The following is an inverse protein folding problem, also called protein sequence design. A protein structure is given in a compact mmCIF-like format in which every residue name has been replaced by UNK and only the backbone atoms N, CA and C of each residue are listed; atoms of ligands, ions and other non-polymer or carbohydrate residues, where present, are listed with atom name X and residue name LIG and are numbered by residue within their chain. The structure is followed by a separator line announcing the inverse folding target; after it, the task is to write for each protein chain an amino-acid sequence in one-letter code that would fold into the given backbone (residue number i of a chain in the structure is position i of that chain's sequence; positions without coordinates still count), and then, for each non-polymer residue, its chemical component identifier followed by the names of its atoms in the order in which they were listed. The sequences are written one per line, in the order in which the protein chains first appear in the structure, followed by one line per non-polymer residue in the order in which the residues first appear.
data_IF_988744620895
#
_entry.id   IF_988744620895
#
_cell.length_a   1.000
_cell.length_b   1.000
_cell.length_c   1.000
_cell.angle_alpha   90.00
_cell.angle_beta   90.00
_cell.angle_gamma   90.00
#
_symmetry.space_group_name_H-M   'P 1'
#
loop_
_entity.id
_entity.type
_entity.pdbx_description
1 polymer ?
#
# COMPACT_ATOMS: atom_id res chain seq x y z
N UNK A 1 46.62 48.72 -24.18
CA UNK A 1 44.95 48.76 -23.75
C UNK A 1 44.87 47.68 -22.14
N UNK A 2 45.06 47.89 -21.50
CA UNK A 2 44.73 47.18 -20.05
C UNK A 2 43.46 46.61 -20.09
N UNK A 3 43.02 45.66 -20.51
CA UNK A 3 41.39 45.32 -20.57
C UNK A 3 41.46 45.02 -19.47
N UNK A 4 39.90 45.08 -18.41
CA UNK A 4 39.32 45.26 -16.88
C UNK A 4 39.45 43.52 -16.86
N UNK A 5 40.03 43.58 -16.25
CA UNK A 5 40.13 42.34 -15.57
C UNK A 5 39.01 42.34 -14.26
N UNK A 6 37.87 42.23 -14.55
CA UNK A 6 36.70 42.15 -14.00
C UNK A 6 36.31 41.38 -12.57
N UNK A 7 36.06 42.48 -11.54
CA UNK A 7 36.46 42.36 -9.66
C UNK A 7 35.56 40.84 -9.80
N UNK A 8 34.75 40.04 -10.37
CA UNK A 8 34.35 38.95 -10.77
C UNK A 8 34.87 37.70 -10.54
N UNK A 9 36.81 37.94 -11.16
CA UNK A 9 37.63 36.64 -10.72
C UNK A 9 38.49 36.91 -9.51
N UNK A 10 38.30 37.68 -8.69
CA UNK A 10 39.29 37.68 -7.35
C UNK A 10 38.43 37.25 -5.84
N UNK A 11 38.46 36.33 -5.30
CA UNK A 11 37.85 36.28 -4.04
C UNK A 11 37.75 37.04 -3.01
N UNK A 12 36.82 37.71 -2.56
CA UNK A 12 37.06 38.94 -1.89
C UNK A 12 36.88 38.56 -0.34
N UNK A 13 37.38 37.49 0.12
CA UNK A 13 37.67 36.56 1.21
C UNK A 13 39.11 36.17 1.86
N UNK A 14 39.73 36.02 0.48
CA UNK A 14 41.07 35.75 0.59
C UNK A 14 42.33 36.87 0.09
N UNK A 15 41.49 37.94 -1.09
CA UNK A 15 42.51 38.66 -1.96
C UNK A 15 42.71 37.76 -3.42
N UNK A 16 42.97 36.41 -3.57
CA UNK A 16 43.31 35.69 -4.26
C UNK A 16 42.37 35.05 -5.34
N UNK A 17 42.54 34.62 -6.94
CA UNK A 17 42.00 34.48 -7.59
C UNK A 17 40.89 33.62 -7.69
N UNK A 18 39.66 33.36 -7.96
CA UNK A 18 38.41 32.33 -7.88
C UNK A 18 38.93 31.17 -8.48
N UNK A 19 38.76 30.04 -8.01
CA UNK A 19 39.07 28.41 -8.80
C UNK A 19 38.21 28.58 -10.07
N UNK A 20 38.67 27.96 -10.86
CA UNK A 20 38.43 27.77 -12.33
C UNK A 20 36.65 27.23 -11.90
N UNK A 21 35.86 27.40 -12.77
CA UNK A 21 34.41 27.09 -12.86
C UNK A 21 33.49 28.11 -11.25
N UNK A 22 34.37 28.38 -10.67
CA UNK A 22 33.42 29.58 -9.37
C UNK A 22 33.61 31.16 -9.48
N UNK A 23 32.04 31.66 -9.13
CA UNK A 23 32.12 32.25 -9.50
C UNK A 23 31.02 33.10 -8.33
N UNK A 24 31.85 34.82 -8.15
CA UNK A 24 30.96 35.28 -7.07
C UNK A 24 29.95 36.72 -7.23
N UNK A 25 29.23 36.44 -6.96
CA UNK A 25 28.06 37.61 -7.42
C UNK A 25 27.90 38.70 -6.70
N UNK A 26 28.99 39.14 -5.83
CA UNK A 26 28.82 40.27 -5.20
C UNK A 26 28.36 39.72 -3.74
N UNK A 27 27.21 40.84 -2.76
CA UNK A 27 26.84 40.67 -1.53
C UNK A 27 26.05 39.22 -1.47
N UNK A 28 26.70 37.37 -1.55
CA UNK A 28 26.05 36.92 -1.72
C UNK A 28 26.92 35.60 -1.74
N UNK A 29 26.12 34.25 -2.15
CA UNK A 29 27.37 32.98 -1.53
C UNK A 29 27.83 33.16 -3.20
N UNK A 30 28.92 31.88 -2.87
CA UNK A 30 29.42 32.03 -3.70
C UNK A 30 29.17 30.44 -4.98
N UNK A 31 29.06 30.45 -6.56
CA UNK A 31 28.23 29.66 -7.34
C UNK A 31 29.17 28.88 -7.57
N UNK A 32 29.39 27.50 -7.90
CA UNK A 32 30.23 26.42 -8.68
C UNK A 32 28.96 26.14 -9.59
N UNK A 33 29.76 26.08 -11.15
CA UNK A 33 28.79 25.51 -12.52
C UNK A 33 29.76 24.11 -13.21
N UNK A 34 29.25 23.10 -13.18
CA UNK A 34 29.75 21.58 -14.01
C UNK A 34 28.72 21.76 -14.83
N UNK A 35 29.46 21.46 -16.70
CA UNK A 35 29.01 20.58 -17.62
C UNK A 35 28.73 19.26 -17.33
N UNK A 36 27.71 18.67 -17.26
CA UNK A 36 27.04 17.26 -17.00
C UNK A 36 27.36 16.54 -18.75
N UNK A 37 27.26 15.11 -18.53
CA UNK A 37 26.95 14.52 -19.88
C UNK A 37 25.64 14.62 -20.28
N UNK A 38 25.81 14.83 -21.73
CA UNK A 38 24.13 15.31 -22.51
C UNK A 38 24.23 17.09 -22.71
N UNK A 39 25.46 17.71 -22.17
CA UNK A 39 25.46 19.02 -22.44
C UNK A 39 24.86 20.02 -21.19
N UNK A 40 23.72 19.58 -20.38
CA UNK A 40 23.49 20.47 -19.01
C UNK A 40 24.16 21.15 -18.50
N UNK A 41 23.72 21.84 -17.50
CA UNK A 41 24.51 22.70 -16.90
C UNK A 41 23.96 22.76 -15.64
N UNK A 42 24.73 21.92 -14.03
CA UNK A 42 24.33 22.03 -12.44
C UNK A 42 25.09 23.26 -12.48
N UNK A 43 24.38 23.52 -11.13
CA UNK A 43 25.27 24.62 -10.50
C UNK A 43 24.42 24.70 -9.27
N UNK A 44 25.73 24.99 -8.16
CA UNK A 44 25.22 24.88 -6.90
C UNK A 44 25.96 26.10 -6.21
N UNK A 45 25.42 26.62 -4.80
CA UNK A 45 26.11 27.91 -4.57
C UNK A 45 26.24 27.39 -2.94
N UNK A 46 27.41 28.58 -2.60
CA UNK A 46 28.04 27.84 -0.98
C UNK A 46 28.53 29.35 -0.54
N UNK A 47 28.72 28.99 1.05
CA UNK A 47 29.28 29.99 1.66
C UNK A 47 30.63 30.61 1.35
N UNK A 48 31.48 29.21 0.42
CA UNK A 48 32.90 29.76 0.70
C UNK A 48 33.32 29.26 -0.73
N UNK A 49 33.97 29.99 -1.30
CA UNK A 49 34.86 29.71 -2.48
C UNK A 49 35.81 28.45 -2.71
N UNK A 50 36.21 27.68 -1.28
CA UNK A 50 36.61 26.59 -0.90
C UNK A 50 35.87 25.26 -1.52
N UNK A 51 34.57 25.46 -0.33
CA UNK A 51 33.50 24.72 -0.43
C UNK A 51 32.72 24.75 -1.92
N UNK A 52 32.76 25.47 -2.83
CA UNK A 52 32.46 25.70 -3.85
C UNK A 52 33.65 24.66 -4.89
N UNK A 53 35.07 25.16 -4.62
CA UNK A 53 35.69 24.54 -5.34
C UNK A 53 35.82 22.50 -4.97
N UNK A 54 35.67 22.42 -3.70
CA UNK A 54 35.26 20.86 -3.38
C UNK A 54 34.56 20.33 -4.00
N UNK A 55 33.48 21.22 -4.02
CA UNK A 55 31.94 20.34 -4.78
C UNK A 55 31.89 19.84 -6.17
N UNK A 56 32.92 21.27 -7.20
CA UNK A 56 33.51 20.95 -8.24
C UNK A 56 34.67 19.98 -8.31
N UNK A 57 36.03 19.31 -7.77
CA UNK A 57 36.56 18.48 -7.55
C UNK A 57 35.86 17.04 -7.12
N UNK A 58 34.53 17.07 -6.45
CA UNK A 58 33.84 15.74 -6.38
C UNK A 58 33.25 15.25 -7.65
N UNK A 59 32.18 16.13 -7.72
CA UNK A 59 31.13 16.24 -8.86
C UNK A 59 32.28 15.73 -10.34
N UNK A 60 33.27 16.43 -10.58
CA UNK A 60 34.15 16.15 -11.35
C UNK A 60 34.36 14.48 -11.64
N UNK A 61 35.10 14.43 -10.18
CA UNK A 61 35.49 12.88 -10.54
C UNK A 61 34.55 11.93 -10.18
N UNK A 62 32.61 12.01 -9.92
CA UNK A 62 31.61 11.41 -10.07
C UNK A 62 31.22 11.39 -11.68
N UNK A 63 31.42 12.35 -12.06
CA UNK A 63 30.95 12.29 -13.46
C UNK A 63 32.10 11.62 -14.40
N UNK A 64 33.78 11.75 -14.29
CA UNK A 64 34.24 10.81 -14.28
C UNK A 64 34.65 9.17 -14.56
N UNK A 65 34.29 8.36 -13.25
CA UNK A 65 33.59 7.56 -12.68
C UNK A 65 32.34 7.02 -13.29
N UNK A 66 31.55 8.22 -13.85
CA UNK A 66 30.39 7.62 -14.09
C UNK A 66 29.08 7.49 -13.20
N UNK A 67 29.18 7.69 -11.78
CA UNK A 67 28.70 7.67 -10.58
C UNK A 67 27.79 8.82 -10.57
N UNK A 68 28.02 9.77 -11.12
CA UNK A 68 27.07 11.49 -10.66
C UNK A 68 25.52 10.91 -11.36
N UNK A 69 24.26 10.84 -9.83
CA UNK A 69 23.33 11.07 -10.07
C UNK A 69 22.74 12.16 -9.67
N UNK A 70 21.88 12.63 -10.55
CA UNK A 70 20.97 13.57 -10.52
C UNK A 70 19.62 13.79 -9.66
N UNK A 71 20.20 14.24 -8.15
CA UNK A 71 18.83 14.03 -7.33
C UNK A 71 17.90 14.98 -7.05
N UNK A 72 18.39 16.07 -8.20
CA UNK A 72 17.24 17.19 -8.02
C UNK A 72 15.54 16.42 -7.98
N UNK A 73 15.01 15.64 -9.26
CA UNK A 73 13.98 15.17 -9.10
C UNK A 73 13.11 14.59 -7.81
N UNK A 74 14.25 14.17 -6.71
CA UNK A 74 13.68 13.84 -5.68
C UNK A 74 13.86 14.67 -4.57
N UNK A 75 14.57 16.08 -4.72
CA UNK A 75 14.53 17.24 -3.76
C UNK A 75 13.27 17.95 -4.52
N UNK A 76 12.53 17.91 -5.66
CA UNK A 76 11.50 19.01 -5.83
C UNK A 76 9.81 18.00 -5.21
N UNK A 77 9.96 16.60 -5.17
CA UNK A 77 8.62 16.12 -5.17
C UNK A 77 8.94 15.29 -3.10
N UNK A 78 7.94 14.94 -2.85
CA UNK A 78 7.17 14.74 -1.55
C UNK A 78 7.37 13.40 -1.24
N UNK A 79 7.50 12.32 -0.45
CA UNK A 79 6.36 11.08 -0.36
C UNK A 79 5.03 10.92 -1.00
N UNK A 80 4.21 11.93 -0.39
CA UNK A 80 3.04 12.46 -0.54
C UNK A 80 2.92 12.19 -2.40
N UNK A 81 3.49 13.16 -2.75
CA UNK A 81 3.03 13.41 -4.24
C UNK A 81 3.78 12.10 -4.92
N UNK A 82 4.50 11.43 -4.82
CA UNK A 82 4.70 9.83 -5.39
C UNK A 82 3.73 8.92 -4.99
N UNK A 83 3.06 8.92 -3.61
CA UNK A 83 1.85 8.07 -3.58
C UNK A 83 0.80 8.25 -3.65
N UNK A 84 0.45 9.69 -4.72
CA UNK A 84 -0.71 9.98 -5.00
C UNK A 84 -0.51 9.68 -6.33
N UNK A 85 0.68 9.83 -7.33
CA UNK A 85 0.72 9.38 -8.60
C UNK A 85 0.49 8.22 -8.55
N UNK A 86 0.96 7.16 -7.93
CA UNK A 86 1.03 6.13 -7.99
C UNK A 86 -0.19 5.54 -7.79
N UNK A 87 -1.43 5.94 -6.49
CA UNK A 87 -2.63 5.81 -6.76
C UNK A 87 -3.35 5.78 -7.82
N UNK A 88 -2.96 7.08 -8.69
CA UNK A 88 -3.78 7.66 -9.68
C UNK A 88 -3.08 6.40 -11.33
N UNK A 89 -2.07 5.72 -11.02
CA UNK A 89 -1.77 5.36 -12.06
C UNK A 89 -2.05 3.80 -11.96
N UNK A 90 -1.51 3.16 -11.13
CA UNK A 90 -1.37 1.90 -10.55
C UNK A 90 -2.36 1.50 -9.82
N UNK A 91 -3.37 1.92 -8.95
CA UNK A 91 -4.32 1.49 -8.02
C UNK A 91 -5.64 1.56 -8.67
N UNK A 92 -5.99 1.60 -9.83
CA UNK A 92 -7.41 1.99 -10.31
C UNK A 92 -8.23 0.63 -9.76
N UNK A 93 -7.48 -0.49 -9.57
CA UNK A 93 -8.72 -1.85 -9.60
C UNK A 93 -8.35 -2.60 -7.85
N UNK A 94 -7.73 -1.65 -7.35
CA UNK A 94 -7.16 -2.33 -5.73
C UNK A 94 -7.73 -1.01 -4.48
N UNK A 95 -8.89 -0.97 -4.43
CA UNK A 95 -9.96 -0.77 -3.48
C UNK A 95 -9.73 -0.40 -2.31
N UNK A 96 -9.54 -1.96 -1.41
CA UNK A 96 -9.28 -1.79 -0.33
C UNK A 96 -7.78 -1.66 0.38
N UNK A 97 -6.94 -1.21 -0.73
CA UNK A 97 -5.69 -0.76 -0.18
C UNK A 97 -5.57 0.17 -0.30
N UNK A 98 -6.37 1.25 -1.26
CA UNK A 98 -6.72 2.80 -1.14
C UNK A 98 -7.48 2.74 0.33
N UNK A 99 -8.46 2.25 0.42
CA UNK A 99 -9.59 2.46 1.65
C UNK A 99 -8.29 2.23 2.65
N UNK A 100 -7.63 1.35 3.03
CA UNK A 100 -6.89 0.78 4.68
C UNK A 100 -5.39 1.58 4.74
N UNK A 101 -4.78 1.19 3.61
CA UNK A 101 -3.29 0.94 3.71
C UNK A 101 -2.58 2.52 3.22
N UNK A 102 -2.93 2.64 2.14
CA UNK A 102 -2.54 4.55 1.65
C UNK A 102 -2.72 5.31 2.53
N UNK A 103 -3.70 5.42 3.60
CA UNK A 103 -4.38 6.75 4.36
C UNK A 103 -3.21 6.64 5.28
N UNK A 104 -2.93 5.39 5.81
CA UNK A 104 -2.01 5.40 7.01
C UNK A 104 -0.44 5.79 6.62
N UNK A 105 0.36 5.63 5.06
CA UNK A 105 0.77 6.29 4.67
C UNK A 105 0.75 8.11 4.70
N UNK A 106 -0.52 8.21 4.30
CA UNK A 106 -0.50 9.60 3.91
C UNK A 106 -0.69 10.55 5.17
N UNK A 107 -1.01 9.83 6.30
CA UNK A 107 -1.28 10.41 7.51
C UNK A 107 -0.26 10.69 8.46
N UNK A 108 0.44 9.71 8.00
CA UNK A 108 1.81 9.88 8.90
C UNK A 108 3.22 11.15 8.32
N UNK A 109 4.05 11.57 9.47
CA UNK A 109 4.81 12.64 8.56
C UNK A 109 5.39 12.26 7.22
N UNK A 110 5.87 10.70 7.62
CA UNK A 110 6.91 10.31 6.54
C UNK A 110 6.48 10.83 4.97
N UNK A 111 4.94 11.73 4.94
CA UNK A 111 4.41 12.08 3.47
C UNK A 111 4.79 12.82 3.59
N UNK A 112 5.43 14.06 4.41
CA UNK A 112 5.88 14.79 4.03
C UNK A 112 7.00 15.47 3.50
N UNK A 113 7.86 14.10 3.93
CA UNK A 113 9.50 14.53 3.14
C UNK A 113 9.59 14.51 1.83
N UNK A 114 10.81 15.39 1.33
CA UNK A 114 11.14 14.96 0.03
C UNK A 114 11.34 13.80 -0.28
N UNK A 115 11.65 13.37 -1.41
CA UNK A 115 12.04 12.01 -1.50
C UNK A 115 13.39 11.89 -1.80
N UNK A 116 14.16 13.26 -0.98
CA UNK A 116 15.83 12.76 -0.60
C UNK A 116 16.09 12.55 0.42
N UNK A 117 15.57 13.33 0.92
CA UNK A 117 14.91 12.89 2.72
C UNK A 117 14.23 11.39 2.83
N UNK A 118 13.94 10.90 2.09
CA UNK A 118 13.00 9.12 2.68
C UNK A 118 14.46 8.35 2.72
N UNK A 119 14.65 8.55 3.81
CA UNK A 119 16.03 7.12 3.92
C UNK A 119 15.77 6.60 4.80
N UNK A 120 16.53 5.18 4.57
CA UNK A 120 16.11 3.62 5.52
C UNK A 120 15.98 4.26 7.20
N UNK A 121 16.69 5.46 7.87
CA UNK A 121 16.13 6.08 8.84
C UNK A 121 14.76 6.48 9.06
N UNK A 122 14.46 7.31 7.85
CA UNK A 122 12.78 7.99 8.25
C UNK A 122 12.13 6.67 7.97
N UNK A 123 11.75 5.34 7.39
CA UNK A 123 11.43 4.12 6.97
C UNK A 123 11.13 3.86 8.28
N UNK A 124 12.67 3.35 9.17
CA UNK A 124 12.04 2.78 10.69
C UNK A 124 11.79 3.78 11.70
N UNK A 125 11.57 4.65 11.54
CA UNK A 125 10.76 5.84 12.43
C UNK A 125 9.55 5.76 11.99
N UNK A 126 8.66 5.75 10.88
CA UNK A 126 8.04 5.44 10.44
C UNK A 126 7.31 4.08 10.85
N UNK A 127 7.83 2.61 10.59
CA UNK A 127 7.41 1.31 11.04
C UNK A 127 7.25 1.47 12.47
N UNK A 128 8.19 2.22 13.51
CA UNK A 128 8.21 2.07 15.13
C UNK A 128 7.07 2.72 15.36
N UNK A 129 6.77 3.94 14.39
CA UNK A 129 5.07 4.09 15.06
C UNK A 129 4.04 3.61 14.52
N UNK A 130 4.07 3.13 13.54
CA UNK A 130 3.04 2.06 13.14
C UNK A 130 2.58 0.82 14.10
N UNK A 131 4.10 0.34 14.71
CA UNK A 131 4.03 -0.79 15.45
C UNK A 131 3.41 -0.56 16.79
N UNK A 132 3.53 0.73 17.40
CA UNK A 132 2.53 1.38 18.29
C UNK A 132 1.47 1.08 18.70
N UNK A 133 0.71 1.30 16.69
CA UNK A 133 -1.29 1.31 16.61
C UNK A 133 -1.38 -0.12 16.43
N UNK A 134 -0.76 -0.80 15.45
CA UNK A 134 -0.93 -1.72 14.78
C UNK A 134 -0.34 -3.09 14.46
N UNK A 135 -0.98 -4.30 14.28
CA UNK A 135 -0.25 -5.20 14.24
C UNK A 135 0.98 -5.45 13.77
N UNK A 136 1.85 -6.38 13.58
CA UNK A 136 3.13 -6.92 12.60
C UNK A 136 2.49 -7.27 11.44
N UNK A 137 1.56 -8.01 11.12
CA UNK A 137 1.12 -8.45 10.00
C UNK A 137 0.97 -6.89 9.31
N UNK A 138 0.19 -5.76 9.48
CA UNK A 138 -0.33 -4.68 8.57
C UNK A 138 0.84 -3.68 8.73
N UNK A 139 1.81 -3.69 10.10
CA UNK A 139 3.01 -3.20 9.61
C UNK A 139 3.97 -3.43 8.37
N UNK A 140 3.87 -4.85 8.24
CA UNK A 140 4.60 -5.34 6.99
C UNK A 140 3.98 -5.42 5.88
N UNK A 141 2.90 -5.10 5.26
CA UNK A 141 1.80 -5.19 4.54
C UNK A 141 1.92 -3.95 4.08
N UNK A 142 2.21 -2.29 4.72
CA UNK A 142 2.38 -1.06 4.71
C UNK A 142 3.83 -0.76 4.39
N UNK A 143 4.86 -1.10 4.71
CA UNK A 143 6.09 -0.95 4.53
C UNK A 143 6.42 -1.73 3.17
N UNK A 144 5.51 -2.79 2.90
CA UNK A 144 6.15 -3.39 1.57
C UNK A 144 4.71 -2.60 0.39
N UNK A 145 3.96 -2.09 0.68
CA UNK A 145 3.28 -1.00 -0.35
C UNK A 145 4.09 -0.11 -0.61
N UNK A 146 4.80 0.31 0.57
CA UNK A 146 5.67 1.57 0.24
C UNK A 146 7.08 0.76 -0.48
N UNK A 147 7.52 0.19 0.40
CA UNK A 147 8.51 -0.54 -0.78
C UNK A 147 8.54 -0.63 -2.82
N UNK A 148 7.13 -0.84 -2.96
CA UNK A 148 6.65 -1.61 -3.74
C UNK A 148 6.62 0.01 -4.71
N UNK A 149 5.81 0.80 -4.10
CA UNK A 149 5.59 2.50 -4.63
C UNK A 149 6.96 3.23 -4.79
N UNK A 150 8.16 2.56 -4.14
CA UNK A 150 9.50 3.62 -4.33
C UNK A 150 10.26 2.49 -5.79
N UNK A 151 9.81 1.14 -5.87
CA UNK A 151 10.69 0.50 -6.57
C UNK A 151 9.83 0.84 -8.20
N UNK A 152 8.70 0.96 -8.28
CA UNK A 152 8.07 1.58 -9.63
C UNK A 152 8.19 2.87 -9.71
N UNK A 153 8.96 3.67 -9.08
CA UNK A 153 9.35 4.56 -9.42
C UNK A 153 10.47 4.65 -9.39
N UNK A 154 11.52 4.03 -9.52
CA UNK A 154 12.71 3.96 -9.59
C UNK A 154 12.69 3.36 -11.39
N UNK A 155 11.60 2.26 -11.42
CA UNK A 155 11.71 1.25 -12.42
C UNK A 155 11.12 2.14 -13.97
N UNK A 156 10.12 2.79 -13.39
CA UNK A 156 9.01 3.13 -14.45
C UNK A 156 8.78 4.93 -14.71
N UNK A 157 9.16 5.60 -13.62
CA UNK A 157 9.65 6.78 -13.82
C UNK A 157 10.72 7.80 -13.31
N UNK A 158 11.66 6.42 -13.50
CA UNK A 158 13.15 6.86 -13.72
C UNK A 158 13.75 7.67 -12.33
N UNK A 159 13.04 7.76 -11.16
CA UNK A 159 13.14 8.51 -10.50
C UNK A 159 14.54 7.88 -9.56
N UNK A 160 15.74 8.89 -9.32
CA UNK A 160 17.21 8.92 -9.44
C UNK A 160 17.33 8.28 -7.71
N UNK A 161 16.69 6.87 -7.37
CA UNK A 161 16.99 6.76 -5.86
C UNK A 161 18.14 5.66 -6.04
N UNK A 162 19.25 5.93 -5.75
CA UNK A 162 20.73 5.40 -5.18
C UNK A 162 20.25 3.54 -5.14
N UNK A 163 19.59 3.69 -3.88
CA UNK A 163 18.37 2.00 -3.64
C UNK A 163 17.54 2.47 -3.15
N UNK A 164 16.46 1.74 -3.54
CA UNK A 164 14.82 1.66 -2.84
C UNK A 164 15.01 1.87 -1.02
N UNK A 165 14.68 2.94 -0.24
CA UNK A 165 14.62 2.80 1.17
C UNK A 165 13.76 2.19 1.76
N UNK A 166 12.54 1.79 1.29
CA UNK A 166 11.93 1.16 2.35
C UNK A 166 11.95 -0.49 1.45
N UNK A 167 12.68 -0.94 1.03
CA UNK A 167 13.10 -2.21 0.73
C UNK A 167 13.21 -2.92 1.91
N UNK A 168 13.09 -4.11 1.95
CA UNK A 168 13.28 -5.54 3.17
C UNK A 168 14.69 -5.75 3.30
N UNK A 169 15.52 -5.00 1.92
CA UNK A 169 17.40 -5.18 2.81
C UNK A 169 17.65 -4.20 3.17
N UNK A 170 16.97 -2.98 3.25
CA UNK A 170 17.07 -1.22 3.86
C UNK A 170 16.30 -1.53 5.06
N UNK A 171 15.32 -1.83 5.00
CA UNK A 171 14.48 -1.76 6.42
C UNK A 171 14.33 -3.71 7.04
N UNK A 172 14.74 -3.65 8.19
CA UNK A 172 13.62 -5.10 8.88
C UNK A 172 12.42 -4.83 8.96
N UNK A 173 11.65 -5.89 8.53
CA UNK A 173 9.87 -6.32 8.62
C UNK A 173 10.15 -7.01 9.95
N UNK A 174 9.24 -6.11 10.73
CA UNK A 174 8.80 -7.10 11.85
C UNK A 174 8.54 -8.02 12.38
N UNK A 175 9.04 -9.16 13.26
CA UNK A 175 8.48 -10.58 13.09
C UNK A 175 7.45 -10.86 14.09
N UNK A 176 6.58 -12.30 13.48
CA UNK A 176 5.10 -12.33 13.85
C UNK A 176 4.16 -12.34 12.84
N UNK A 177 4.77 -11.51 11.60
CA UNK A 177 3.54 -11.29 10.54
C UNK A 177 3.27 -12.53 9.80
N UNK A 178 3.87 -13.38 10.04
CA UNK A 178 3.69 -14.47 9.89
C UNK A 178 2.54 -15.72 10.60
N UNK A 179 2.29 -14.93 11.70
CA UNK A 179 1.31 -16.37 12.61
C UNK A 179 0.41 -16.29 11.65
N UNK A 180 0.28 -17.16 11.31
CA UNK A 180 -1.26 -17.85 11.02
C UNK A 180 -2.55 -18.31 12.35
N UNK A 181 -3.74 -16.88 11.85
CA UNK A 181 -4.86 -17.18 12.70
C UNK A 181 -5.06 -18.91 12.24
N UNK A 182 -4.77 -20.16 12.74
CA UNK A 182 -4.54 -20.97 12.91
C UNK A 182 -6.16 -21.98 13.27
N UNK A 183 -6.63 -21.36 14.34
CA UNK A 183 -7.65 -21.48 15.36
C UNK A 183 -9.06 -21.72 14.98
N UNK A 184 -9.94 -22.90 14.96
CA UNK A 184 -11.07 -23.19 14.74
C UNK A 184 -12.19 -23.04 15.66
N UNK A 185 -13.64 -22.79 15.18
CA UNK A 185 -14.48 -23.22 16.64
C UNK A 185 -14.26 -23.98 17.22
N UNK A 186 -14.23 -24.57 18.43
CA UNK A 186 -13.88 -25.75 18.89
C UNK A 186 -15.32 -25.91 20.18
N UNK A 187 -15.53 -27.16 20.27
CA UNK A 187 -16.68 -27.94 21.51
C UNK A 187 -17.79 -27.10 21.06
N UNK A 188 -18.40 -26.22 21.79
CA UNK A 188 -19.86 -25.81 21.92
C UNK A 188 -20.15 -24.50 20.79
N UNK A 189 -19.43 -23.72 20.36
CA UNK A 189 -19.21 -22.76 20.32
C UNK A 189 -19.21 -22.30 18.72
N UNK A 190 -19.71 -23.35 17.87
CA UNK A 190 -20.48 -23.72 17.13
C UNK A 190 -21.93 -23.21 17.53
N UNK A 191 -22.70 -24.11 18.14
CA UNK A 191 -23.70 -24.05 18.26
C UNK A 191 -24.23 -22.69 19.28
N UNK A 192 -23.09 -21.78 19.98
CA UNK A 192 -23.32 -20.86 20.54
C UNK A 192 -23.30 -19.83 19.63
N UNK A 193 -22.48 -19.86 18.56
CA UNK A 193 -22.53 -18.51 17.54
C UNK A 193 -24.12 -18.79 17.10
N UNK A 194 -24.43 -19.84 16.26
CA UNK A 194 -26.35 -20.06 15.68
C UNK A 194 -27.18 -19.38 16.76
N UNK A 195 -27.31 -19.77 17.91
CA UNK A 195 -28.14 -19.39 18.84
C UNK A 195 -27.78 -18.00 19.00
N UNK A 196 -26.87 -17.35 18.81
CA UNK A 196 -26.16 -15.50 18.86
C UNK A 196 -26.73 -14.98 17.06
N UNK A 197 -26.89 -15.93 15.88
CA UNK A 197 -27.20 -15.22 15.11
C UNK A 197 -28.79 -15.51 14.78
N UNK A 198 -29.46 -16.49 15.76
CA UNK A 198 -31.06 -16.58 15.56
C UNK A 198 -31.43 -15.08 16.15
N UNK A 199 -30.59 -14.42 17.13
CA UNK A 199 -31.60 -13.03 17.67
C UNK A 199 -30.77 -11.88 16.45
N UNK A 200 -30.29 -11.92 15.15
CA UNK A 200 -30.40 -11.49 14.09
C UNK A 200 -31.35 -10.58 14.03
N UNK A 201 -31.30 -9.20 13.55
CA UNK A 201 -32.37 -8.74 12.72
C UNK A 201 -32.62 -8.92 11.29
N UNK A 202 -31.82 -9.52 10.88
CA UNK A 202 -31.53 -10.35 9.35
C UNK A 202 -32.14 -11.86 9.08
N UNK A 203 -33.19 -12.24 8.56
CA UNK A 203 -32.95 -13.88 8.98
C UNK A 203 -32.50 -14.75 8.26
N UNK A 204 -31.40 -14.12 7.28
CA UNK A 204 -30.70 -15.00 6.59
C UNK A 204 -29.27 -15.61 7.26
N UNK A 205 -28.61 -14.52 8.82
CA UNK A 205 -27.48 -14.21 9.03
C UNK A 205 -27.42 -15.75 8.94
N UNK A 206 -27.84 -16.49 10.20
CA UNK A 206 -28.00 -17.71 10.41
C UNK A 206 -27.42 -18.83 9.87
N UNK A 207 -28.64 -18.85 8.43
CA UNK A 207 -28.22 -20.20 7.52
C UNK A 207 -26.97 -19.44 6.31
N UNK A 208 -26.39 -18.13 6.08
CA UNK A 208 -25.19 -17.20 5.34
C UNK A 208 -24.28 -18.03 6.13
N UNK A 209 -24.23 -17.84 7.61
CA UNK A 209 -22.64 -18.78 8.15
C UNK A 209 -22.98 -20.09 8.21
N UNK A 210 -24.06 -20.98 8.44
CA UNK A 210 -23.83 -22.18 7.95
C UNK A 210 -23.52 -22.65 6.85
N UNK A 211 -24.39 -22.01 5.58
CA UNK A 211 -23.77 -21.83 4.17
C UNK A 211 -22.15 -21.95 3.98
N UNK A 212 -21.74 -20.85 4.61
CA UNK A 212 -20.52 -20.43 4.37
C UNK A 212 -19.14 -21.56 4.95
N UNK A 213 -19.82 -22.02 6.32
CA UNK A 213 -18.54 -23.40 6.77
C UNK A 213 -18.79 -24.23 5.98
N UNK A 214 -19.57 -24.59 5.88
CA UNK A 214 -20.02 -25.96 4.42
C UNK A 214 -19.91 -25.90 3.68
N UNK A 215 -19.89 -24.86 2.78
CA UNK A 215 -19.45 -24.99 1.32
C UNK A 215 -17.32 -24.17 1.57
N UNK A 216 -17.03 -23.68 2.65
CA UNK A 216 -15.92 -22.79 2.60
C UNK A 216 -15.42 -21.94 2.00
N UNK A 217 -17.01 -21.22 1.29
CA UNK A 217 -16.86 -20.52 0.28
C UNK A 217 -16.15 -18.56 0.84
N UNK A 218 -15.54 -17.64 0.40
CA UNK A 218 -15.20 -16.64 1.12
C UNK A 218 -16.18 -15.77 0.99
N UNK A 219 -16.50 -14.85 2.35
CA UNK A 219 -17.42 -14.33 2.34
C UNK A 219 -17.78 -13.43 0.82
N UNK A 220 -16.87 -12.31 0.85
CA UNK A 220 -17.26 -11.78 -1.03
C UNK A 220 -17.87 -12.36 -1.42
N UNK A 221 -17.62 -13.72 -1.81
CA UNK A 221 -18.10 -14.99 -3.13
C UNK A 221 -19.73 -15.32 -2.23
N UNK A 222 -19.98 -15.43 -1.16
CA UNK A 222 -21.15 -16.01 -0.75
C UNK A 222 -22.23 -15.02 -0.69
N UNK A 223 -21.60 -13.50 -0.56
CA UNK A 223 -22.10 -12.46 -0.50
C UNK A 223 -22.75 -11.94 -1.47
N UNK A 224 -22.02 -12.26 -2.81
CA UNK A 224 -22.52 -11.83 -4.01
C UNK A 224 -22.95 -12.94 -4.79
N UNK A 225 -23.49 -13.95 -4.50
CA UNK A 225 -23.77 -15.30 -5.06
C UNK A 225 -25.34 -15.28 -5.68
N UNK A 226 -26.08 -15.61 -6.58
CA UNK A 226 -27.44 -15.43 -6.81
C UNK A 226 -27.99 -16.67 -7.11
N UNK A 227 -29.07 -16.59 -7.45
CA UNK A 227 -29.65 -18.04 -7.66
C UNK A 227 -29.47 -18.82 -9.07
N UNK A 228 -29.32 -17.75 -9.96
CA UNK A 228 -28.36 -18.17 -11.50
C UNK A 228 -26.85 -19.05 -11.37
N UNK A 229 -26.59 -18.68 -10.12
CA UNK A 229 -24.71 -19.19 -10.03
C UNK A 229 -25.40 -20.67 -9.47
N UNK A 230 -25.75 -20.94 -9.01
CA UNK A 230 -26.05 -22.45 -8.51
C UNK A 230 -27.37 -23.25 -9.75
N UNK A 231 -26.20 -24.54 -10.12
CA UNK A 231 -26.80 -25.90 -10.30
C UNK A 231 -27.39 -26.75 -9.36
N UNK A 232 -28.34 -27.39 -8.88
CA UNK A 232 -28.83 -28.00 -8.00
C UNK A 232 -28.44 -29.74 -8.57
N UNK A 233 -28.48 -29.64 -10.02
CA UNK A 233 -28.56 -30.86 -11.30
C UNK A 233 -27.27 -31.44 -11.24
N UNK A 234 -26.03 -30.35 -11.36
CA UNK A 234 -25.07 -30.56 -11.93
C UNK A 234 -24.15 -30.91 -10.37
N UNK A 235 -25.38 -30.12 -9.26
CA UNK A 235 -24.04 -30.26 -7.98
C UNK A 235 -23.13 -29.10 -7.85
N UNK A 236 -23.22 -27.95 -8.62
CA UNK A 236 -22.29 -27.19 -9.15
C UNK A 236 -22.28 -25.67 -8.55
N UNK A 237 -21.61 -24.99 -8.13
CA UNK A 237 -22.01 -23.52 -7.82
C UNK A 237 -20.61 -22.72 -8.52
N UNK A 238 -21.14 -21.49 -9.09
CA UNK A 238 -20.33 -20.95 -10.53
C UNK A 238 -20.30 -19.33 -9.78
N UNK A 239 -18.88 -19.10 -9.10
CA UNK A 239 -18.56 -17.83 -8.69
C UNK A 239 -17.66 -16.74 -10.03
N UNK A 240 -18.49 -15.61 -9.75
CA UNK A 240 -18.60 -14.98 -10.87
C UNK A 240 -17.64 -14.03 -10.65
N UNK A 241 -17.13 -13.91 -9.27
CA UNK A 241 -16.49 -12.65 -8.68
C UNK A 241 -15.32 -12.84 -7.95
N UNK A 242 -14.28 -13.40 -8.65
CA UNK A 242 -13.12 -13.83 -7.62
C UNK A 242 -12.05 -13.16 -7.86
N UNK A 243 -11.52 -12.99 -6.32
CA UNK A 243 -9.93 -11.40 -6.10
C UNK A 243 -9.18 -11.35 -7.72
N UNK A 244 -9.63 -12.42 -8.33
CA UNK A 244 -8.35 -12.13 -9.97
C UNK A 244 -9.37 -12.03 -11.01
N UNK A 245 -9.19 -11.07 -11.10
CA UNK A 245 -10.67 -10.29 -12.50
C UNK A 245 -9.79 -11.15 -13.82
N UNK A 246 -8.11 -11.00 -14.14
CA UNK A 246 -7.26 -12.00 -14.89
C UNK A 246 -8.20 -13.06 -15.21
N UNK A 247 -8.51 -14.58 -14.46
CA UNK A 247 -8.58 -15.38 -14.54
C UNK A 247 -10.41 -15.62 -14.50
N UNK A 248 -10.91 -14.40 -14.86
CA UNK A 248 -12.31 -14.92 -15.25
C UNK A 248 -12.26 -14.52 -16.22
N UNK A 249 -11.43 -13.65 -16.78
CA UNK A 249 -11.62 -13.13 -18.48
C UNK A 249 -11.12 -14.41 -19.48
N UNK A 250 -10.12 -15.03 -19.37
CA UNK A 250 -9.35 -16.01 -19.48
C UNK A 250 -10.29 -17.50 -19.67
N UNK A 251 -10.71 -17.70 -18.55
CA UNK A 251 -11.29 -19.11 -17.86
C UNK A 251 -12.76 -19.13 -17.95
N UNK A 252 -13.47 -17.95 -17.61
CA UNK A 252 -14.74 -18.24 -17.15
C UNK A 252 -15.11 -17.99 -16.08
N UNK A 253 -16.38 -18.09 -14.98
CA UNK A 253 -16.41 -18.61 -13.80
C UNK A 253 -16.02 -19.18 -13.34
N UNK A 254 -14.91 -19.50 -11.93
CA UNK A 254 -14.70 -20.15 -11.20
C UNK A 254 -15.36 -21.47 -10.87
N UNK A 255 -15.86 -22.77 -11.11
CA UNK A 255 -17.00 -23.49 -11.06
C UNK A 255 -16.30 -24.62 -9.72
N UNK A 256 -17.22 -24.50 -8.60
CA UNK A 256 -17.33 -25.64 -7.47
C UNK A 256 -17.75 -26.77 -7.29
N UNK A 257 -17.52 -27.84 -6.68
CA UNK A 257 -18.50 -28.67 -6.31
C UNK A 257 -19.56 -28.06 -5.07
N UNK A 258 -21.23 -28.12 -5.52
CA UNK A 258 -21.68 -27.91 -4.37
C UNK A 258 -21.92 -29.35 -3.61
N UNK A 259 -21.57 -28.88 -1.73
CA UNK A 259 -21.66 -29.74 -1.20
C UNK A 259 -22.85 -30.21 -0.58
N UNK A 260 -22.98 -31.33 -0.38
CA UNK A 260 -24.60 -32.05 0.09
C UNK A 260 -25.44 -31.22 1.08
N UNK A 261 -24.30 -30.38 2.34
CA UNK A 261 -24.57 -29.71 3.61
C UNK A 261 -25.50 -28.62 3.13
N UNK A 262 -24.71 -27.98 2.16
CA UNK A 262 -25.05 -26.74 1.66
C UNK A 262 -26.08 -26.75 0.79
N UNK A 263 -26.45 -27.90 -0.19
CA UNK A 263 -27.60 -27.63 -1.15
C UNK A 263 -28.66 -27.88 -0.74
N UNK A 264 -28.19 -28.69 0.74
CA UNK A 264 -29.81 -29.14 1.62
C UNK A 264 -30.38 -27.37 2.07
N UNK A 265 -29.19 -26.52 2.62
CA UNK A 265 -29.35 -25.48 3.32
C UNK A 265 -30.23 -24.43 1.94
N UNK A 266 -29.70 -24.60 1.03
CA UNK A 266 -30.19 -23.80 -0.06
C UNK A 266 -31.69 -23.80 -0.25
N UNK A 267 -31.96 -25.42 -0.81
CA UNK A 267 -33.18 -25.93 -1.03
C UNK A 267 -34.36 -25.29 -0.08
N UNK A 268 -33.93 -25.94 1.44
CA UNK A 268 -34.46 -25.06 1.97
C UNK A 268 -34.49 -23.62 2.28
N UNK A 269 -33.81 -22.76 2.33
CA UNK A 269 -34.11 -20.74 1.67
C UNK A 269 -35.00 -20.88 0.70
N UNK A 270 -34.54 -21.78 -0.32
CA UNK A 270 -35.52 -21.44 -1.32
C UNK A 270 -37.57 -21.48 -1.10
N UNK A 271 -37.03 -23.03 -0.67
CA UNK A 271 -38.55 -23.57 -0.28
C UNK A 271 -39.36 -22.35 0.87
N UNK A 272 -38.28 -21.06 1.10
CA UNK A 272 -38.76 -20.11 2.54
C UNK A 272 -39.13 -19.05 1.68
N UNK A 273 -38.77 -18.52 -0.07
CA UNK A 273 -38.60 -17.53 -0.52
C UNK A 273 -40.04 -17.54 -1.28
N UNK A 274 -40.61 -15.82 -1.32
CA UNK A 274 -41.47 -15.48 -1.98
C UNK A 274 -40.86 -15.44 -3.35
N UNK A 275 -39.67 -15.00 -3.77
CA UNK A 275 -39.30 -15.12 -5.13
C UNK A 275 -37.41 -15.88 -5.48
N UNK A 276 -37.23 -16.38 -6.31
CA UNK A 276 -35.64 -16.90 -6.28
C UNK A 276 -35.51 -16.81 -7.62
N UNK A 277 -35.83 -15.91 -8.20
CA UNK A 277 -35.23 -15.31 -9.89
C UNK A 277 -33.77 -15.62 -9.67
N UNK A 278 -33.86 -15.96 -10.88
CA UNK A 278 -31.96 -16.32 -11.81
C UNK A 278 -30.91 -15.12 -10.98
N UNK A 279 -32.23 -13.90 -11.58
CA UNK A 279 -30.43 -12.83 -10.87
C UNK A 279 -30.89 -12.12 -9.17
N UNK A 280 -31.79 -12.55 -8.49
CA UNK A 280 -31.67 -12.45 -7.24
C UNK A 280 -30.33 -12.91 -6.34
N UNK A 281 -30.35 -11.92 -5.28
CA UNK A 281 -29.24 -12.74 -4.76
C UNK A 281 -29.82 -13.81 -3.27
N UNK A 282 -29.07 -14.96 -3.48
CA UNK A 282 -29.67 -15.75 -2.74
C UNK A 282 -29.35 -15.74 -0.86
N UNK A 283 -28.52 -14.87 -0.31
CA UNK A 283 -29.03 -14.67 0.92
C UNK A 283 -29.72 -12.53 0.70
N UNK A 284 -30.38 -12.34 1.81
CA UNK A 284 -31.24 -11.48 1.88
C UNK A 284 -30.40 -10.78 3.74
N UNK A 285 -29.53 -9.86 3.36
CA UNK A 285 -28.95 -9.70 4.79
C UNK A 285 -28.43 -8.67 5.01
N UNK A 286 -29.59 -7.43 4.37
CA UNK A 286 -29.46 -6.30 4.29
C UNK A 286 -28.43 -4.93 4.07
N UNK A 287 -27.84 -4.04 4.10
CA UNK A 287 -26.84 -3.05 3.32
C UNK A 287 -25.84 -3.11 3.43
N UNK A 288 -24.77 -3.41 2.63
CA UNK A 288 -23.74 -3.64 3.01
C UNK A 288 -22.87 -2.78 4.43
N UNK A 289 -23.30 -1.83 4.79
CA UNK A 289 -23.29 -1.31 6.20
C UNK A 289 -23.04 -1.67 7.54
N UNK A 290 -24.82 -2.40 7.03
CA UNK A 290 -25.26 -3.70 8.11
C UNK A 290 -24.42 -4.83 8.73
N UNK A 291 -23.87 -5.32 6.70
CA UNK A 291 -22.89 -6.24 7.10
C UNK A 291 -21.63 -6.51 7.32
N UNK A 292 -20.89 -4.92 7.88
CA UNK A 292 -19.75 -5.08 8.97
C UNK A 292 -20.17 -4.95 9.97
N UNK A 293 -21.53 -4.00 10.59
CA UNK A 293 -21.86 -4.35 11.74
C UNK A 293 -22.48 -5.81 12.26
N UNK A 294 -22.56 -6.38 11.10
CA UNK A 294 -23.51 -7.56 10.98
C UNK A 294 -23.32 -8.35 12.53
N UNK A 295 -24.14 -9.42 12.86
CA UNK A 295 -24.51 -10.14 14.58
C UNK A 295 -23.14 -10.71 14.70
N UNK A 296 -22.68 -11.71 13.47
CA UNK A 296 -21.14 -12.16 13.54
C UNK A 296 -20.00 -11.73 14.11
N UNK A 297 -19.92 -10.02 13.91
CA UNK A 297 -19.07 -9.29 15.21
C UNK A 297 -19.88 -9.84 16.47
N UNK A 298 -20.74 -8.96 16.36
CA UNK A 298 -21.21 -8.59 17.94
C UNK A 298 -21.01 -10.19 18.56
N UNK A 299 -21.80 -11.35 17.85
CA UNK A 299 -21.69 -13.04 18.34
C UNK A 299 -20.22 -13.00 18.64
N UNK A 300 -19.28 -12.64 17.63
CA UNK A 300 -17.99 -12.98 18.39
C UNK A 300 -17.59 -12.61 19.61
N UNK A 301 -17.92 -11.43 19.85
CA UNK A 301 -17.70 -10.85 21.08
C UNK A 301 -18.24 -10.76 21.96
N UNK A 302 -20.00 -11.01 22.09
CA UNK A 302 -20.70 -11.78 22.98
C UNK A 302 -20.10 -12.87 23.60
N UNK A 303 -20.23 -13.55 22.58
CA UNK A 303 -19.89 -15.42 22.45
C UNK A 303 -18.65 -15.23 23.12
N UNK A 304 -17.39 -14.53 22.69
CA UNK A 304 -16.16 -14.90 22.88
C UNK A 304 -15.21 -13.86 23.78
N UNK A 305 -16.16 -12.86 24.50
CA UNK A 305 -15.52 -12.13 25.73
C UNK A 305 -15.16 -13.15 26.97
N UNK A 306 -13.89 -12.75 27.44
CA UNK A 306 -13.48 -13.67 28.65
C UNK A 306 -14.64 -12.93 29.71
N UNK A 307 -15.00 -13.98 29.98
CA UNK A 307 -15.87 -13.67 31.42
C UNK A 307 -14.53 -12.87 32.38
N UNK A 308 -14.88 -11.58 32.78
CA UNK A 308 -14.41 -10.84 33.73
C UNK A 308 -14.58 -11.86 35.44
N UNK A 309 -13.49 -12.97 35.37
CA UNK A 309 -13.80 -13.07 36.47
C UNK A 309 -13.34 -11.86 37.72
N UNK A 310 -14.74 -11.41 38.44
CA UNK A 310 -14.04 -10.94 39.23
C UNK A 310 -13.77 -11.70 40.88
#
# INVERSE_FOLDING_TARGET
MKDRITSAKIDPATGLPLPAGVEYRGKGPYRARKRIAGGERIHQTFASAKMARRWLDTTSAELELGQFEDTRPLERQTVRELVDRYVREEMQTRENDRKGHIPAILQDEIAQLALVDLTPTAVRGFRDRLAEKYSAATVVKRLNLLAAICQHAIAEWDLPFSKNPAAATAVRRPAGADKKRNRRLIGDEYDRLLEAMALSPWPDDAIFVQFAIEQGTRREEALTLRWRDIDFDRHALSLGKTKTMHRAIERGPEIRPLTPGAARLLRSLQAQRKSSWPGDLVFDLGSKDDILESACIIACNKTFAPAVTS
#
